data_IF_301491489700
#
_entry.id   IF_301491489700
#
_cell.length_a   1.000
_cell.length_b   1.000
_cell.length_c   1.000
_cell.angle_alpha   90.00
_cell.angle_beta   90.00
_cell.angle_gamma   90.00
#
_symmetry.space_group_name_H-M   'P 1'
#
loop_
_entity.id
_entity.type
_entity.pdbx_description
1 polymer ?
#
# COMPACT_ATOMS: atom_id res chain seq x y z
N UNK A 1 12.83 15.37 18.26
CA UNK A 1 12.88 15.93 16.98
C UNK A 1 12.90 15.17 15.59
N UNK A 2 11.95 15.18 14.88
CA UNK A 2 11.55 14.90 13.91
C UNK A 2 13.17 14.74 12.89
N UNK A 3 14.00 14.01 12.51
CA UNK A 3 15.05 14.24 11.64
C UNK A 3 14.80 14.84 10.66
N UNK A 4 15.90 16.00 9.68
CA UNK A 4 15.24 16.30 8.68
C UNK A 4 15.38 15.24 7.40
N UNK A 5 14.55 15.83 6.55
CA UNK A 5 14.55 14.87 5.42
C UNK A 5 15.90 14.99 4.64
N UNK A 6 16.75 13.63 4.47
CA UNK A 6 18.02 13.69 3.60
C UNK A 6 17.82 14.45 2.35
N UNK A 7 18.51 15.24 1.96
CA UNK A 7 18.64 15.86 0.60
C UNK A 7 18.85 14.88 -0.44
N UNK A 8 18.29 14.99 -1.13
CA UNK A 8 18.53 13.98 -2.40
C UNK A 8 19.93 14.05 -3.54
N UNK A 9 20.77 13.11 -3.29
CA UNK A 9 22.39 13.33 -3.79
C UNK A 9 22.14 13.78 -5.09
N UNK A 10 22.99 14.69 -5.70
CA UNK A 10 23.37 15.13 -6.91
C UNK A 10 23.74 13.60 -7.64
N UNK A 11 23.16 13.32 -8.61
CA UNK A 11 23.24 12.33 -9.45
C UNK A 11 23.33 13.10 -10.52
N UNK A 12 24.30 12.16 -11.60
CA UNK A 12 24.06 12.46 -12.92
C UNK A 12 23.12 11.74 -13.92
N UNK A 13 21.50 12.57 -14.08
CA UNK A 13 20.59 12.14 -14.53
C UNK A 13 21.23 12.04 -15.82
N UNK A 14 21.23 10.28 -16.37
CA UNK A 14 21.20 10.22 -17.87
C UNK A 14 20.01 10.34 -18.60
N UNK A 15 20.20 10.16 -19.81
CA UNK A 15 18.64 10.05 -21.13
C UNK A 15 18.23 8.72 -20.83
N UNK A 16 18.75 8.23 -20.16
CA UNK A 16 17.93 6.65 -20.04
C UNK A 16 17.05 7.08 -18.83
N UNK A 17 17.39 7.97 -17.53
CA UNK A 17 16.98 7.71 -16.56
C UNK A 17 14.99 8.23 -16.59
N UNK A 18 14.11 7.65 -15.85
CA UNK A 18 12.94 7.79 -15.84
C UNK A 18 12.51 9.02 -14.73
N UNK A 19 12.09 10.03 -15.56
CA UNK A 19 11.57 11.09 -14.28
C UNK A 19 10.33 10.73 -14.28
N UNK A 20 10.15 10.99 -12.63
CA UNK A 20 8.68 10.80 -11.84
C UNK A 20 7.97 12.24 -11.41
N UNK A 21 7.03 12.30 -11.44
CA UNK A 21 5.78 13.62 -11.10
C UNK A 21 5.47 12.63 -9.70
N UNK A 22 5.83 13.67 -8.54
CA UNK A 22 5.33 13.37 -6.90
C UNK A 22 4.57 14.16 -6.81
N UNK A 23 2.50 13.56 -6.89
CA UNK A 23 1.85 14.08 -6.41
C UNK A 23 1.46 13.89 -5.52
N UNK A 24 1.56 14.99 -4.68
CA UNK A 24 1.62 14.73 -2.86
C UNK A 24 2.68 14.94 -2.31
N UNK A 25 2.75 16.01 -1.56
CA UNK A 25 3.87 16.52 -0.40
C UNK A 25 3.39 15.69 0.41
N UNK A 26 3.20 14.52 0.72
CA UNK A 26 2.64 13.67 2.36
C UNK A 26 4.08 13.24 2.88
N UNK A 27 3.45 12.76 4.20
CA UNK A 27 4.77 12.24 4.63
C UNK A 27 5.71 11.13 4.12
N UNK A 28 4.67 10.05 3.76
CA UNK A 28 5.21 8.74 2.94
C UNK A 28 6.27 9.39 1.43
N UNK A 29 5.88 10.52 0.60
CA UNK A 29 6.99 11.06 0.28
C UNK A 29 8.00 11.48 0.41
N UNK A 30 8.20 12.55 1.66
CA UNK A 30 8.95 12.87 2.41
C UNK A 30 10.17 11.81 2.55
N UNK A 31 9.44 11.10 3.42
CA UNK A 31 10.67 10.40 3.84
C UNK A 31 10.62 8.89 3.27
N UNK A 32 10.39 8.47 2.40
CA UNK A 32 10.06 6.87 1.50
C UNK A 32 10.16 6.88 0.43
N UNK A 33 9.09 7.77 -0.06
CA UNK A 33 9.15 7.94 -1.75
C UNK A 33 10.25 8.24 -2.75
N UNK A 34 10.49 9.47 -2.32
CA UNK A 34 11.42 10.52 -2.99
C UNK A 34 12.88 9.72 -2.67
N UNK A 35 13.63 8.72 -1.80
CA UNK A 35 14.47 8.30 -1.64
C UNK A 35 14.65 7.11 -2.68
N UNK A 36 13.49 6.37 -2.33
CA UNK A 36 13.20 5.34 -3.46
C UNK A 36 12.96 5.45 -4.49
N UNK A 37 12.42 6.71 -5.26
CA UNK A 37 12.44 6.49 -6.48
C UNK A 37 13.86 7.02 -6.85
N UNK A 38 14.64 7.60 -6.14
CA UNK A 38 16.41 8.48 -6.51
C UNK A 38 17.12 7.33 -6.27
N UNK A 39 17.14 6.54 -5.50
CA UNK A 39 18.56 5.14 -5.13
C UNK A 39 17.80 4.17 -6.16
N UNK A 40 17.21 3.72 -7.29
CA UNK A 40 16.83 2.70 -8.14
C UNK A 40 18.38 2.49 -8.56
N UNK A 41 19.03 1.40 -8.27
CA UNK A 41 20.15 0.78 -8.95
C UNK A 41 20.06 0.88 -10.76
N UNK A 42 21.33 0.93 -11.37
CA UNK A 42 21.02 0.92 -13.15
C UNK A 42 20.79 -0.19 -13.27
N UNK A 43 21.08 -1.46 -12.72
CA UNK A 43 20.70 -2.42 -13.01
C UNK A 43 20.45 -3.80 -11.85
N UNK A 44 19.02 -4.49 -12.46
CA UNK A 44 19.12 -5.68 -11.47
C UNK A 44 19.20 -6.95 -12.67
N UNK A 45 20.02 -7.79 -12.23
CA UNK A 45 20.17 -8.97 -13.03
C UNK A 45 20.87 -8.72 -14.45
N UNK A 46 21.91 -7.93 -13.89
CA UNK A 46 23.55 -7.36 -15.45
C UNK A 46 22.35 -6.56 -16.85
N UNK A 47 20.72 -6.64 -16.55
CA UNK A 47 20.51 -5.84 -17.37
C UNK A 47 20.37 -4.39 -17.05
N UNK A 48 21.00 -2.89 -17.87
CA UNK A 48 20.96 -1.72 -17.57
C UNK A 48 19.69 -1.41 -17.49
N UNK A 49 19.04 -1.45 -16.08
CA UNK A 49 18.38 -0.63 -15.68
C UNK A 49 18.55 0.97 -15.65
N UNK A 50 17.78 2.07 -16.31
CA UNK A 50 17.96 3.44 -16.10
C UNK A 50 17.41 3.39 -14.99
N UNK A 51 18.15 4.46 -14.55
CA UNK A 51 17.94 5.13 -12.78
C UNK A 51 16.49 5.76 -12.73
N UNK A 52 16.15 6.41 -11.55
CA UNK A 52 14.93 6.96 -11.56
C UNK A 52 15.21 8.19 -11.09
N UNK A 53 14.41 9.02 -11.14
CA UNK A 53 14.71 10.25 -10.19
C UNK A 53 12.99 11.20 -9.92
N UNK A 54 13.76 12.14 -9.47
CA UNK A 54 12.15 12.85 -8.96
C UNK A 54 12.16 14.81 -10.08
N UNK A 55 11.42 14.30 -10.88
CA UNK A 55 11.59 15.43 -11.88
C UNK A 55 10.80 16.55 -11.24
N UNK A 56 9.84 16.41 -11.18
CA UNK A 56 8.65 17.81 -10.40
C UNK A 56 8.01 17.11 -9.08
N UNK A 57 7.47 18.01 -8.38
CA UNK A 57 6.44 18.01 -7.24
C UNK A 57 4.66 18.74 -7.30
N UNK A 58 4.47 18.44 -7.25
CA UNK A 58 2.63 18.61 -7.01
C UNK A 58 1.61 18.34 -5.94
N UNK A 59 1.53 19.69 -5.56
CA UNK A 59 0.53 19.88 -4.48
C UNK A 59 -0.66 21.06 -4.95
N UNK A 60 -1.46 20.52 -4.31
CA UNK A 60 -2.78 21.55 -4.27
C UNK A 60 -2.61 23.20 -4.17
N UNK A 61 -1.41 23.45 -3.00
CA UNK A 61 -1.05 24.60 -2.20
C UNK A 61 0.41 24.73 -2.65
N UNK A 62 0.44 25.82 -3.41
CA UNK A 62 2.04 26.36 -4.23
C UNK A 62 2.64 26.88 -3.37
N UNK A 63 2.84 27.34 -2.77
CA UNK A 63 3.74 27.53 -1.29
C UNK A 63 4.23 26.26 -0.73
N UNK A 64 3.48 25.48 -0.12
CA UNK A 64 3.41 24.26 0.06
C UNK A 64 4.11 23.58 -0.50
N UNK A 65 3.99 23.08 -2.16
CA UNK A 65 4.63 22.42 -3.11
C UNK A 65 5.96 23.16 -3.26
N UNK A 66 6.44 24.63 -3.04
CA UNK A 66 7.62 25.14 -3.36
C UNK A 66 8.51 24.49 -1.94
N UNK A 67 8.06 25.08 -0.96
CA UNK A 67 8.72 24.94 0.41
C UNK A 67 9.29 23.01 0.59
N UNK A 68 8.08 22.35 0.06
CA UNK A 68 8.44 20.80 0.27
C UNK A 68 9.44 20.44 -0.85
N UNK A 69 9.50 20.94 -2.26
CA UNK A 69 10.61 21.01 -3.28
C UNK A 69 12.10 21.91 -2.79
N UNK A 70 12.25 22.55 -2.15
CA UNK A 70 13.37 23.27 -1.95
C UNK A 70 14.13 22.45 -0.90
N UNK A 71 13.11 21.43 0.20
CA UNK A 71 13.94 20.74 1.38
C UNK A 71 14.26 19.53 0.74
N UNK A 72 13.87 19.14 -0.42
CA UNK A 72 13.77 17.85 -0.94
C UNK A 72 14.95 18.01 -2.48
N UNK A 73 15.62 18.97 -2.66
CA UNK A 73 16.19 19.40 -4.00
C UNK A 73 15.44 19.02 -5.03
N UNK A 74 13.79 19.52 -5.23
CA UNK A 74 13.42 19.26 -6.61
C UNK A 74 13.18 20.23 -7.60
N UNK A 75 13.62 20.27 -8.15
CA UNK A 75 13.71 21.45 -9.03
C UNK A 75 12.48 22.41 -9.45
N UNK A 76 11.43 21.46 -10.03
CA UNK A 76 10.03 21.56 -10.33
C UNK A 76 8.99 21.52 -9.39
N UNK A 77 8.21 22.37 -8.75
CA UNK A 77 7.24 22.24 -8.44
C UNK A 77 5.67 23.52 -8.51
N UNK A 78 4.74 22.96 -8.02
CA UNK A 78 3.65 23.80 -8.35
C UNK A 78 2.41 23.13 -7.68
N UNK A 79 1.35 24.14 -8.32
CA UNK A 79 0.32 23.56 -8.10
C UNK A 79 -1.23 23.60 -9.39
N UNK A 80 -0.09 23.88 -10.48
CA UNK A 80 -0.96 23.26 -12.26
C UNK A 80 -0.26 21.98 -11.99
N UNK A 81 -1.35 20.85 -12.07
CA UNK A 81 -1.04 19.72 -12.60
C UNK A 81 -0.95 19.10 -13.72
N UNK A 82 -1.45 20.04 -14.67
CA UNK A 82 -1.83 19.71 -16.04
C UNK A 82 -0.80 20.36 -16.78
N UNK A 83 0.08 21.61 -16.34
CA UNK A 83 1.37 21.80 -16.79
C UNK A 83 2.75 21.29 -16.56
N UNK A 84 2.46 20.52 -15.38
CA UNK A 84 4.06 19.57 -15.05
C UNK A 84 3.56 18.22 -15.57
N UNK A 85 1.96 17.64 -15.65
CA UNK A 85 2.69 16.45 -16.63
C UNK A 85 2.35 16.76 -18.60
N UNK A 86 2.40 18.18 -18.87
CA UNK A 86 2.93 18.31 -19.96
C UNK A 86 4.68 18.20 -20.37
N UNK A 87 5.57 17.73 -19.10
CA UNK A 87 7.01 18.01 -19.00
C UNK A 87 7.34 16.56 -19.78
N UNK A 88 8.26 16.59 -20.72
CA UNK A 88 8.75 15.38 -21.74
C UNK A 88 9.59 14.76 -20.62
N UNK A 89 10.16 15.15 -19.83
CA UNK A 89 11.25 14.33 -18.69
C UNK A 89 10.46 12.90 -18.05
N UNK A 90 9.01 13.74 -17.71
CA UNK A 90 8.11 13.13 -17.11
C UNK A 90 7.56 12.24 -17.49
N UNK A 91 8.09 10.77 -17.14
CA UNK A 91 7.23 9.45 -17.71
C UNK A 91 6.40 8.74 -16.58
N UNK A 92 6.53 8.85 -15.11
CA UNK A 92 5.50 8.31 -14.66
C UNK A 92 5.30 9.44 -13.54
N UNK A 93 3.90 8.85 -12.49
CA UNK A 93 3.68 9.61 -11.59
C UNK A 93 3.77 8.89 -10.40
N UNK A 94 3.96 9.28 -9.75
CA UNK A 94 3.86 8.51 -8.09
C UNK A 94 2.67 9.51 -7.41
N UNK A 95 1.21 8.82 -7.02
CA UNK A 95 0.01 9.65 -6.66
C UNK A 95 0.45 9.32 -4.93
N UNK A 96 0.61 10.04 -4.02
CA UNK A 96 0.57 10.00 -3.21
C UNK A 96 -0.01 11.13 -2.25
N UNK A 97 -0.96 11.72 -2.90
CA UNK A 97 -1.57 13.04 -2.15
C UNK A 97 -3.15 12.55 -1.31
N UNK A 98 -3.90 13.32 -0.93
CA UNK A 98 -5.15 12.81 0.02
C UNK A 98 -5.88 11.46 -1.02
N UNK A 99 -6.44 10.61 -0.39
CA UNK A 99 -6.76 9.81 -0.93
C UNK A 99 -8.21 10.02 -1.92
N UNK A 100 -9.04 11.42 -1.51
CA UNK A 100 -10.41 11.58 -2.50
C UNK A 100 -9.67 12.32 -3.73
N UNK A 101 -8.61 12.70 -3.33
CA UNK A 101 -7.72 12.77 -4.89
C UNK A 101 -6.95 11.90 -5.90
N UNK A 102 -7.32 10.50 -5.23
CA UNK A 102 -6.44 9.99 -6.21
C UNK A 102 -6.89 9.56 -7.50
N UNK A 103 -8.02 8.80 -7.52
CA UNK A 103 -8.54 9.00 -8.66
C UNK A 103 -8.81 10.01 -9.82
N UNK A 104 -8.53 11.04 -9.30
CA UNK A 104 -8.89 12.36 -10.34
C UNK A 104 -7.40 12.79 -11.21
N UNK A 105 -6.35 12.16 -10.35
CA UNK A 105 -4.83 12.54 -10.06
C UNK A 105 -4.26 11.66 -11.32
N UNK A 106 -4.46 10.38 -10.94
CA UNK A 106 -4.86 8.90 -11.69
C UNK A 106 -4.73 9.62 -13.25
N UNK A 107 -6.25 9.60 -13.21
CA UNK A 107 -7.32 9.74 -14.29
C UNK A 107 -6.25 10.98 -15.33
N UNK A 108 -6.23 12.08 -14.64
CA UNK A 108 -5.52 13.68 -15.26
C UNK A 108 -3.86 12.96 -16.08
N UNK A 109 -3.59 11.87 -15.22
CA UNK A 109 -1.40 11.29 -15.66
C UNK A 109 -2.07 10.48 -16.81
N UNK A 110 -2.74 9.01 -16.65
CA UNK A 110 -3.02 8.27 -18.02
C UNK A 110 -3.78 8.95 -19.05
N UNK A 111 -4.20 10.07 -19.07
CA UNK A 111 -4.64 11.01 -19.79
C UNK A 111 -3.43 11.40 -20.69
N UNK A 112 -2.65 11.75 -19.82
CA UNK A 112 -1.37 12.75 -20.49
C UNK A 112 -0.32 11.62 -20.52
N UNK A 113 -0.69 10.79 -21.25
CA UNK A 113 0.56 9.62 -21.35
C UNK A 113 0.96 8.95 -19.76
N UNK A 114 1.13 8.80 -19.01
CA UNK A 114 1.87 8.97 -18.23
C UNK A 114 1.24 7.62 -17.75
N UNK A 115 2.41 6.93 -16.78
CA UNK A 115 2.60 5.07 -16.01
C UNK A 115 2.18 5.85 -14.90
N UNK A 116 1.60 5.12 -13.56
CA UNK A 116 1.53 5.73 -12.24
C UNK A 116 1.29 4.63 -11.41
N UNK A 117 1.80 4.91 -10.47
CA UNK A 117 2.25 4.20 -8.93
C UNK A 117 1.41 5.05 -8.13
N UNK A 118 0.14 4.50 -7.12
CA UNK A 118 -0.99 5.23 -6.51
C UNK A 118 -0.90 4.45 -5.64
N UNK A 119 -0.53 5.22 -4.45
CA UNK A 119 -1.09 4.81 -2.94
C UNK A 119 -2.28 4.38 -2.90
N UNK A 120 -2.64 3.38 -2.36
CA UNK A 120 -3.61 2.57 -1.95
C UNK A 120 -4.98 3.80 -0.82
N UNK A 121 -6.31 3.57 -0.78
CA UNK A 121 -7.03 2.92 -2.31
C UNK A 121 -6.61 3.62 -4.01
N UNK A 122 -6.40 3.69 -4.69
CA UNK A 122 -6.69 3.94 -6.30
C UNK A 122 -8.21 4.79 -6.33
N UNK A 123 -9.03 4.43 -5.89
CA UNK A 123 -10.55 4.94 -5.70
C UNK A 123 -11.33 4.36 -4.50
N UNK A 124 -12.18 5.15 -3.57
CA UNK A 124 -12.79 4.22 -2.99
C UNK A 124 -14.37 4.17 -3.78
N UNK A 125 -14.36 4.59 -5.08
CA UNK A 125 -15.17 3.80 -6.05
C UNK A 125 -14.44 2.19 -6.33
N UNK A 126 -15.56 1.36 -6.66
CA UNK A 126 -14.85 0.32 -7.50
C UNK A 126 -15.40 0.05 -9.28
N UNK A 127 -16.07 0.91 -9.33
CA UNK A 127 -16.79 1.47 -10.80
C UNK A 127 -15.44 2.36 -11.46
N UNK A 128 -14.86 3.38 -10.61
CA UNK A 128 -13.97 4.09 -10.95
C UNK A 128 -12.58 3.46 -11.31
N UNK A 129 -12.28 2.93 -10.03
CA UNK A 129 -10.97 2.17 -10.18
C UNK A 129 -11.19 0.91 -11.61
N UNK A 130 -12.28 0.71 -11.74
CA UNK A 130 -12.14 -0.62 -13.58
C UNK A 130 -11.91 0.47 -14.37
N UNK A 131 -12.49 1.90 -14.44
CA UNK A 131 -12.58 2.58 -15.78
C UNK A 131 -11.52 3.21 -15.49
N UNK A 132 -10.76 3.30 -14.71
CA UNK A 132 -8.90 3.98 -14.91
C UNK A 132 -8.05 2.48 -15.18
N UNK A 133 -7.96 1.49 -14.85
CA UNK A 133 -8.05 0.55 -14.85
C UNK A 133 -7.80 -0.33 -16.57
N UNK A 134 -9.47 -0.06 -17.15
CA UNK A 134 -9.58 -0.09 -18.68
C UNK A 134 -8.54 0.99 -19.27
N UNK A 135 -8.52 2.06 -18.88
CA UNK A 135 -8.27 3.05 -19.42
C UNK A 135 -6.35 3.36 -19.24
N UNK A 136 -5.73 2.44 -18.60
CA UNK A 136 -4.58 2.32 -18.40
C UNK A 136 -4.06 1.10 -19.71
N UNK A 137 -5.11 0.30 -19.67
CA UNK A 137 -4.80 -1.10 -20.49
C UNK A 137 -4.82 -0.67 -21.86
N UNK A 138 -5.62 0.03 -22.22
CA UNK A 138 -6.10 0.85 -23.90
C UNK A 138 -4.88 1.80 -24.49
N UNK A 139 -4.38 2.20 -23.02
CA UNK A 139 -3.54 3.00 -23.53
C UNK A 139 -1.99 2.54 -22.93
N UNK A 140 -1.95 1.53 -23.06
CA UNK A 140 -0.52 0.23 -23.19
C UNK A 140 0.40 1.19 -21.78
N UNK A 141 -0.46 1.62 -20.86
CA UNK A 141 0.18 2.38 -19.91
C UNK A 141 0.08 1.27 -18.15
N UNK A 142 1.29 1.29 -17.51
CA UNK A 142 1.05 0.46 -15.72
C UNK A 142 0.45 1.94 -15.19
N UNK A 143 -0.57 0.95 -14.39
CA UNK A 143 -1.42 1.73 -13.21
C UNK A 143 -1.59 0.20 -12.40
N UNK A 144 -0.41 0.78 -11.15
CA UNK A 144 -0.06 0.67 -9.64
C UNK A 144 -0.58 0.42 -8.61
N UNK A 145 -0.93 -0.18 -8.32
CA UNK A 145 -1.54 0.33 -6.62
C UNK A 145 0.05 -0.11 -6.11
N UNK A 146 0.23 1.18 -4.62
CA UNK A 146 1.54 0.60 -4.08
C UNK A 146 1.24 -0.10 -2.42
N UNK A 147 1.09 -1.18 -2.46
CA UNK A 147 0.79 -1.96 -1.65
C UNK A 147 2.20 -2.33 -0.54
N UNK A 148 2.74 -1.65 -0.34
CA UNK A 148 4.29 -1.78 0.09
C UNK A 148 4.83 -2.92 1.24
N UNK A 149 3.51 -3.20 1.81
CA UNK A 149 3.36 -4.24 2.68
C UNK A 149 3.74 -5.79 2.10
N UNK A 150 3.48 -5.91 0.94
CA UNK A 150 4.24 -7.12 0.06
C UNK A 150 5.38 -7.18 -0.28
N UNK A 151 6.35 -6.22 -0.16
CA UNK A 151 7.72 -6.12 -0.48
C UNK A 151 8.44 -5.70 1.18
N UNK A 152 7.79 -6.33 2.30
CA UNK A 152 8.65 -6.24 3.39
C UNK A 152 9.19 -7.80 3.47
N UNK A 153 10.49 -8.26 3.91
CA UNK A 153 11.35 -9.28 4.01
C UNK A 153 10.28 -10.11 4.72
N UNK A 154 9.45 -9.85 5.61
CA UNK A 154 8.95 -10.66 6.66
C UNK A 154 7.35 -10.76 5.91
N UNK A 155 7.19 -10.31 5.53
CA UNK A 155 5.72 -10.83 4.58
C UNK A 155 6.49 -11.54 3.37
N UNK A 156 7.15 -11.18 2.47
CA UNK A 156 7.67 -12.14 1.18
C UNK A 156 8.14 -13.02 1.80
N UNK A 157 8.87 -13.73 3.20
CA UNK A 157 9.11 -15.18 3.71
C UNK A 157 8.27 -16.08 3.93
N UNK A 158 6.90 -15.33 4.33
CA UNK A 158 5.73 -15.72 4.95
C UNK A 158 4.98 -16.60 3.51
N UNK A 159 5.07 -15.79 2.11
CA UNK A 159 4.39 -16.35 0.76
C UNK A 159 5.31 -17.52 0.73
N UNK A 160 6.52 -17.07 0.87
CA UNK A 160 7.48 -18.08 0.29
C UNK A 160 7.10 -19.67 1.09
N UNK A 161 7.35 -19.84 2.22
CA UNK A 161 6.73 -20.48 3.63
C UNK A 161 5.37 -21.35 2.99
N UNK A 162 4.47 -20.30 2.72
CA UNK A 162 3.56 -20.53 2.44
C UNK A 162 3.24 -21.51 1.29
N UNK A 163 3.49 -21.12 -0.14
CA UNK A 163 4.12 -21.66 -1.21
C UNK A 163 5.14 -23.38 -1.16
N UNK A 164 5.60 -23.10 0.12
CA UNK A 164 6.54 -24.41 -0.25
C UNK A 164 5.80 -25.57 0.86
N UNK A 165 4.49 -25.30 1.28
CA UNK A 165 3.76 -26.10 2.06
C UNK A 165 4.14 -26.79 3.38
N UNK A 166 5.22 -25.10 3.84
CA UNK A 166 5.91 -25.13 5.02
C UNK A 166 4.89 -25.80 6.19
N UNK A 167 3.17 -25.73 6.36
CA UNK A 167 2.95 -25.87 7.79
C UNK A 167 1.62 -26.78 7.18
N UNK A 168 1.39 -27.02 5.78
CA UNK A 168 -0.17 -27.95 5.42
C UNK A 168 -0.68 -26.94 4.91
N UNK A 169 -2.08 -27.41 4.94
CA UNK A 169 -3.08 -27.06 4.75
C UNK A 169 -2.98 -26.11 5.44
N UNK A 170 -3.89 -24.56 5.34
CA UNK A 170 -4.04 -23.20 6.00
C UNK A 170 -5.69 -23.61 7.00
N UNK A 171 -5.80 -23.43 7.92
CA UNK A 171 -6.96 -23.87 8.91
C UNK A 171 -7.20 -22.54 9.39
N UNK A 172 -6.68 -20.91 9.42
CA UNK A 172 -6.92 -19.99 9.99
C UNK A 172 -5.72 -18.67 9.98
N UNK A 173 -6.21 -17.57 10.08
CA UNK A 173 -4.99 -16.38 9.87
C UNK A 173 -5.77 -15.46 11.42
N UNK A 174 -4.82 -14.78 11.61
CA UNK A 174 -4.96 -13.72 12.73
C UNK A 174 -4.00 -12.75 12.00
N UNK A 175 -4.66 -11.57 11.73
CA UNK A 175 -3.82 -10.18 11.69
C UNK A 175 -4.01 -9.22 13.13
N UNK A 176 -3.41 -8.66 13.82
CA UNK A 176 -3.24 -7.66 14.36
C UNK A 176 -2.77 -6.42 13.84
N UNK A 177 -3.14 -5.32 13.29
CA UNK A 177 -1.92 -4.06 13.27
C UNK A 177 -2.61 -2.77 14.20
N UNK A 178 -2.02 -3.01 15.34
CA UNK A 178 -2.63 -2.48 16.79
C UNK A 178 -1.24 -1.26 17.00
N UNK A 179 -1.56 -0.62 16.22
CA UNK A 179 -0.32 0.74 15.97
C UNK A 179 -0.97 2.25 16.65
N UNK A 180 -0.71 2.61 17.78
CA UNK A 180 -1.38 4.00 18.17
C UNK A 180 -0.62 4.89 16.46
N UNK A 181 -1.92 5.99 16.40
CA UNK A 181 -2.32 7.09 15.49
C UNK A 181 -0.88 8.25 16.37
N UNK A 182 -0.24 8.34 15.64
CA UNK A 182 1.11 9.77 16.64
C UNK A 182 0.42 10.82 16.06
N UNK A 183 0.09 11.84 17.00
CA UNK A 183 -0.14 13.08 17.10
C UNK A 183 -0.45 14.41 15.69
N UNK A 184 0.76 13.75 15.22
CA UNK A 184 1.09 14.69 14.00
C UNK A 184 0.65 13.87 13.06
N UNK A 185 0.37 13.29 12.97
CA UNK A 185 -0.48 12.20 11.83
C UNK A 185 -2.07 12.09 11.78
N UNK A 186 -2.47 13.08 13.50
CA UNK A 186 -4.35 12.34 13.59
C UNK A 186 -4.54 14.09 12.78
N UNK A 187 -4.48 13.75 11.61
CA UNK A 187 -5.36 15.15 10.64
C UNK A 187 -6.51 14.43 9.80
N UNK A 188 -6.39 14.54 8.44
CA UNK A 188 -7.36 13.36 7.81
C UNK A 188 -7.76 12.26 7.98
N UNK A 189 -6.74 11.40 8.80
CA UNK A 189 -6.84 10.21 9.45
C UNK A 189 -7.82 9.93 10.31
N UNK A 190 -8.38 10.94 10.63
CA UNK A 190 -9.39 11.00 12.27
C UNK A 190 -10.61 12.06 11.62
N UNK A 191 -10.60 12.36 10.08
CA UNK A 191 -12.03 12.97 9.63
C UNK A 191 -12.41 11.98 8.38
N UNK A 192 -13.54 12.39 8.43
CA UNK A 192 -14.50 11.30 7.25
C UNK A 192 -14.34 12.21 5.56
N UNK A 193 -14.12 11.27 4.53
CA UNK A 193 -14.63 10.20 4.54
C UNK A 193 -13.38 9.10 3.97
N UNK A 194 -12.56 9.22 3.92
CA UNK A 194 -11.15 8.13 4.19
C UNK A 194 -10.31 7.96 5.88
N UNK A 195 -10.94 8.58 6.61
CA UNK A 195 -10.20 8.59 7.79
C UNK A 195 -10.72 7.14 8.09
N UNK A 196 -10.26 6.36 9.94
CA UNK A 196 -10.64 5.79 10.41
C UNK A 196 -9.36 4.14 9.88
N UNK A 197 -9.62 3.16 10.60
CA UNK A 197 -8.88 2.17 10.57
C UNK A 197 -9.36 1.02 9.08
N UNK A 198 -10.68 1.37 9.02
CA UNK A 198 -10.97 0.63 7.81
C UNK A 198 -10.30 1.34 6.42
N UNK A 199 -10.08 2.38 6.39
CA UNK A 199 -9.37 2.86 5.22
C UNK A 199 -7.84 2.52 4.99
N UNK A 200 -7.19 3.18 6.56
CA UNK A 200 -5.81 3.12 7.25
C UNK A 200 -5.08 1.83 7.17
N UNK A 201 -5.99 1.14 7.99
CA UNK A 201 -5.54 -0.64 8.02
C UNK A 201 -6.09 -1.57 7.65
N UNK A 202 -7.37 -1.71 7.67
CA UNK A 202 -8.13 -2.86 7.10
C UNK A 202 -7.81 -3.12 5.47
N UNK A 203 -7.94 -1.75 4.52
CA UNK A 203 -7.47 -1.62 3.47
C UNK A 203 -6.11 -2.76 2.73
N UNK A 204 -4.84 -2.41 4.01
CA UNK A 204 -4.02 -3.40 3.74
C UNK A 204 -3.84 -4.93 4.52
N UNK A 205 -4.05 -4.94 5.48
CA UNK A 205 -4.37 -6.36 5.62
C UNK A 205 -5.72 -7.12 4.61
N UNK A 206 -6.83 -6.90 4.26
CA UNK A 206 -7.43 -7.26 3.24
C UNK A 206 -6.50 -7.92 1.88
N UNK A 207 -5.61 -6.79 1.70
CA UNK A 207 -4.89 -6.79 0.20
C UNK A 207 -3.53 -8.11 0.65
N UNK A 208 -3.14 -8.07 1.98
CA UNK A 208 -2.24 -9.45 2.90
C UNK A 208 -2.89 -10.47 3.00
N UNK A 209 -4.13 -10.57 2.76
CA UNK A 209 -4.87 -11.83 3.12
C UNK A 209 -4.76 -12.18 1.75
N UNK A 210 -4.90 -11.61 0.90
CA UNK A 210 -5.22 -12.11 -0.75
C UNK A 210 -3.81 -12.32 -0.80
N UNK A 211 -2.79 -11.72 -1.07
CA UNK A 211 -1.39 -11.70 -1.39
C UNK A 211 -0.53 -12.98 -0.74
N UNK A 212 -1.12 -13.28 0.35
CA UNK A 212 -0.30 -14.30 0.88
C UNK A 212 -0.80 -15.74 0.51
N UNK A 213 -2.41 -15.61 0.67
CA UNK A 213 -3.56 -17.14 0.85
C UNK A 213 -3.88 -17.46 -0.73
N UNK A 214 -3.68 -16.35 -1.75
CA UNK A 214 -4.16 -16.30 -2.57
C UNK A 214 -5.34 -16.39 -3.35
N UNK A 215 -6.11 -16.11 -2.13
CA UNK A 215 -7.68 -16.37 -1.73
C UNK A 215 -8.33 -15.09 -0.96
N UNK A 216 -9.56 -14.84 -2.16
CA UNK A 216 -10.38 -13.34 -1.82
C UNK A 216 -11.27 -12.99 -0.24
N UNK A 217 -11.17 -12.12 0.15
CA UNK A 217 -12.29 -12.08 1.33
C UNK A 217 -13.74 -12.38 0.28
N UNK A 218 -14.98 -13.08 1.42
CA UNK A 218 -15.81 -13.35 0.49
C UNK A 218 -16.98 -12.84 1.42
N UNK A 219 -17.32 -12.67 2.67
CA UNK A 219 -17.64 -12.25 3.79
C UNK A 219 -17.11 -11.62 4.87
N UNK A 220 -17.69 -10.33 5.58
CA UNK A 220 -16.77 -9.53 6.61
C UNK A 220 -17.89 -9.26 7.78
N UNK A 221 -17.60 -9.89 8.84
CA UNK A 221 -18.37 -8.73 10.21
C UNK A 221 -17.28 -8.47 10.85
N UNK A 222 -18.12 -6.94 11.06
CA UNK A 222 -16.83 -5.63 11.96
C UNK A 222 -17.53 -5.23 13.00
N UNK A 223 -16.51 -5.12 14.48
CA UNK A 223 -17.46 -4.51 15.68
C UNK A 223 -16.54 -3.79 15.76
N UNK A 224 -16.80 -2.59 16.02
CA UNK A 224 -16.44 -1.12 16.51
C UNK A 224 -16.10 -1.30 18.22
N UNK A 225 -14.93 -1.00 18.73
CA UNK A 225 -14.80 -1.38 19.72
C UNK A 225 -14.64 -0.09 20.57
N UNK A 226 -13.67 0.51 20.41
CA UNK A 226 -13.43 1.46 21.38
C UNK A 226 -13.29 3.06 20.46
N UNK A 227 -13.47 4.70 21.02
CA UNK A 227 -13.27 5.43 20.86
C UNK A 227 -13.07 6.67 21.40
N UNK A 228 -10.98 6.83 21.55
CA UNK A 228 -11.10 7.30 22.49
C UNK A 228 -9.62 8.80 21.93
N UNK A 229 -9.95 9.31 20.59
CA UNK A 229 -9.54 10.20 19.79
C UNK A 229 -10.24 10.81 19.46
N UNK A 230 -11.31 11.02 20.02
CA UNK A 230 -12.65 11.69 19.48
C UNK A 230 -12.52 12.15 18.13
N UNK A 231 -12.59 11.41 17.26
CA UNK A 231 -12.72 11.09 15.94
C UNK A 231 -14.03 11.30 15.20
N UNK A 232 -14.02 11.40 13.91
CA UNK A 232 -15.42 11.09 13.84
C UNK A 232 -15.38 9.71 12.99
N UNK A 233 -14.37 8.75 12.71
CA UNK A 233 -14.20 7.46 11.99
C UNK A 233 -13.81 6.63 13.55
N UNK A 234 -14.22 5.02 12.68
CA UNK A 234 -13.67 3.85 13.59
C UNK A 234 -12.13 3.65 13.77
N UNK A 235 -11.93 4.12 15.13
CA UNK A 235 -10.32 4.09 16.31
C UNK A 235 -10.02 2.70 16.50
N UNK A 236 -10.59 1.52 16.52
CA UNK A 236 -10.64 0.29 17.31
C UNK A 236 -11.63 -0.71 16.20
N UNK A 237 -11.61 -1.69 15.89
CA UNK A 237 -12.19 -2.18 14.98
C UNK A 237 -11.75 -3.64 15.12
N UNK A 238 -12.56 -4.72 15.71
CA UNK A 238 -12.47 -6.18 15.22
C UNK A 238 -12.82 -6.66 14.43
N UNK A 239 -12.44 -7.51 13.07
CA UNK A 239 -13.19 -8.26 12.14
C UNK A 239 -12.98 -9.73 12.09
N UNK A 240 -14.13 -10.44 12.07
CA UNK A 240 -14.13 -11.83 11.33
C UNK A 240 -14.41 -11.43 9.61
N UNK A 241 -13.67 -12.51 9.15
CA UNK A 241 -13.62 -12.32 7.51
C UNK A 241 -13.38 -14.06 7.27
N UNK A 242 -14.47 -14.30 6.62
CA UNK A 242 -14.63 -15.73 5.91
C UNK A 242 -13.96 -15.31 4.29
N UNK A 243 -12.96 -16.34 4.01
CA UNK A 243 -12.48 -16.12 2.52
C UNK A 243 -12.85 -17.50 1.65
N UNK A 244 -12.64 -17.41 0.58
CA UNK A 244 -13.34 -18.06 -0.18
C UNK A 244 -13.17 -19.29 -0.09
N UNK A 245 -14.25 -20.36 0.17
CA UNK A 245 -13.77 -22.09 0.27
C UNK A 245 -13.79 -21.85 2.10
N UNK A 246 -14.55 -20.51 2.54
CA UNK A 246 -14.58 -20.99 4.45
C UNK A 246 -13.71 -20.79 5.10
N UNK A 247 -12.27 -20.56 4.46
CA UNK A 247 -11.00 -20.24 5.42
C UNK A 247 -11.65 -18.79 6.36
N UNK A 248 -10.98 -18.91 7.70
CA UNK A 248 -11.55 -18.10 8.55
C UNK A 248 -10.40 -17.33 8.94
N UNK A 249 -10.58 -16.07 8.72
CA UNK A 249 -9.49 -14.60 9.47
C UNK A 249 -9.77 -14.18 10.32
N UNK A 250 -9.12 -13.57 11.28
CA UNK A 250 -9.62 -12.43 12.30
C UNK A 250 -8.69 -11.36 12.09
N UNK A 251 -8.62 -10.15 12.24
CA UNK A 251 -8.33 -8.74 11.61
C UNK A 251 -8.25 -7.86 12.85
N UNK A 252 -7.69 -7.53 13.37
CA UNK A 252 -8.05 -6.22 14.59
C UNK A 252 -7.33 -5.14 13.94
N UNK A 253 -7.69 -4.04 14.18
CA UNK A 253 -7.51 -2.87 13.12
C UNK A 253 -7.69 -1.89 14.56
N UNK A 254 -6.04 -1.04 15.29
CA UNK A 254 -6.70 -0.05 15.91
C UNK A 254 -5.41 1.43 16.15
N UNK A 255 -6.04 2.56 15.96
CA UNK A 255 -5.39 3.77 16.13
C UNK A 255 -4.87 3.80 17.91
N UNK A 256 -5.61 3.02 18.52
CA UNK A 256 -5.49 3.29 20.58
C UNK A 256 -4.77 2.29 21.10
N UNK A 257 -4.59 1.46 20.55
CA UNK A 257 -4.02 0.41 21.47
C UNK A 257 -2.43 0.18 21.15
N UNK A 258 -1.69 0.82 22.80
CA UNK A 258 -0.31 0.96 22.44
C UNK A 258 0.04 -0.48 22.56
N UNK A 259 1.47 -0.66 22.72
CA UNK A 259 2.45 -1.53 23.14
C UNK A 259 2.27 -2.91 22.58
N UNK A 260 1.52 -3.37 21.03
CA UNK A 260 1.34 -4.31 20.94
C UNK A 260 2.23 -4.37 19.58
N UNK A 261 3.06 -5.17 19.11
CA UNK A 261 3.92 -5.44 17.96
C UNK A 261 2.46 -5.62 16.50
N UNK A 262 2.53 -5.26 15.39
CA UNK A 262 2.01 -5.23 13.99
C UNK A 262 2.06 -7.19 14.27
N UNK A 263 1.53 -7.79 14.02
CA UNK A 263 1.43 -9.28 14.24
C UNK A 263 0.52 -9.87 12.80
N UNK A 264 1.09 -11.11 12.09
CA UNK A 264 0.99 -12.00 10.84
C UNK A 264 0.63 -13.28 11.71
N UNK A 265 -0.28 -14.10 12.19
CA UNK A 265 -0.35 -15.58 12.47
C UNK A 265 -1.04 -16.44 11.33
N UNK A 266 -0.21 -17.28 10.92
CA UNK A 266 -1.02 -18.49 10.23
C UNK A 266 -0.73 -19.50 10.60
N UNK A 267 -2.19 -20.09 10.67
CA UNK A 267 -2.37 -21.26 11.25
C UNK A 267 -2.60 -22.73 10.17
N UNK A 268 -2.23 -23.85 10.41
CA UNK A 268 -1.98 -25.17 9.34
C UNK A 268 -1.88 -26.15 10.16
N UNK A 269 -2.30 -27.23 9.62
CA UNK A 269 -2.96 -28.64 9.72
C UNK A 269 -1.14 -29.61 10.25
N UNK A 270 -0.01 -28.42 9.63
CA UNK A 270 1.65 -29.18 10.42
C UNK A 270 2.21 -28.20 10.85
N UNK A 271 1.69 -27.38 11.26
CA UNK A 271 2.39 -26.04 11.86
C UNK A 271 1.89 -25.03 12.20
N UNK A 272 2.73 -23.67 12.35
CA UNK A 272 2.03 -22.40 12.41
C UNK A 272 3.28 -21.16 11.78
N UNK A 273 2.83 -20.33 11.66
CA UNK A 273 4.03 -19.42 11.00
C UNK A 273 3.57 -17.99 12.02
N UNK A 274 4.46 -17.45 13.10
CA UNK A 274 4.30 -16.39 13.44
C UNK A 274 5.49 -15.02 13.16
N UNK A 275 4.78 -14.01 12.50
CA UNK A 275 5.33 -13.03 12.11
C UNK A 275 5.20 -11.95 13.39
N UNK A 276 5.91 -11.00 13.47
CA UNK A 276 5.25 -9.71 14.69
C UNK A 276 6.80 -8.66 14.14
N UNK A 277 6.38 -8.12 14.36
CA UNK A 277 6.95 -5.93 13.64
C UNK A 277 7.33 -5.86 11.92
N UNK A 278 5.51 -6.56 11.69
CA UNK A 278 5.65 -7.11 10.02
C UNK A 278 5.38 -5.64 9.38
N UNK A 279 5.58 -4.51 10.31
CA UNK A 279 5.13 -2.56 9.93
C UNK A 279 6.50 -2.64 8.47
N UNK A 280 6.10 -1.93 7.44
CA UNK A 280 7.14 -1.40 6.32
C UNK A 280 8.19 -0.45 7.59
N UNK A 281 9.33 -0.94 6.95
CA UNK A 281 10.68 -0.10 7.73
C UNK A 281 10.79 -0.29 8.78
N UNK A 282 10.04 -1.19 9.77
CA UNK A 282 10.72 -1.86 10.78
C UNK A 282 12.10 -3.25 10.28
N UNK A 283 12.88 -2.60 11.39
CA UNK A 283 13.95 -3.68 11.35
C UNK A 283 14.11 -4.65 12.26
N UNK A 284 13.02 -4.94 13.12
CA UNK A 284 13.05 -6.18 14.58
C UNK A 284 11.84 -6.87 13.91
N UNK A 285 11.81 -6.61 12.53
CA UNK A 285 10.53 -8.15 11.86
C UNK A 285 11.17 -9.17 12.53
N UNK A 286 10.39 -10.33 12.84
CA UNK A 286 10.80 -11.94 13.68
C UNK A 286 9.63 -12.57 12.94
N UNK A 287 10.07 -13.95 12.10
CA UNK A 287 9.36 -14.65 12.19
C UNK A 287 9.53 -16.08 12.32
N UNK A 288 8.68 -16.91 13.02
CA UNK A 288 9.07 -17.52 13.80
C UNK A 288 7.97 -19.20 13.24
N UNK A 289 8.67 -20.20 12.96
CA UNK A 289 7.92 -21.56 12.20
C UNK A 289 7.80 -22.47 13.82
N UNK A 290 6.62 -22.72 14.36
CA UNK A 290 6.26 -23.91 15.35
C UNK A 290 5.94 -24.78 14.67
N UNK A 291 6.49 -26.59 14.87
CA UNK A 291 5.78 -27.78 14.87
C UNK A 291 5.99 -28.22 15.68
N UNK A 292 5.05 -29.46 16.17
CA UNK A 292 4.72 -29.76 17.42
C UNK A 292 5.33 -28.83 18.47
N UNK A 293 6.18 -29.41 19.42
CA UNK A 293 6.67 -28.55 20.63
C UNK A 293 7.86 -27.69 19.60
N UNK A 294 8.33 -28.12 18.76
CA UNK A 294 9.78 -27.25 18.28
C UNK A 294 9.72 -25.95 17.55
N UNK A 295 10.08 -24.69 18.19
CA UNK A 295 9.99 -23.27 17.41
C UNK A 295 11.64 -23.16 17.33
N UNK A 296 11.36 -22.42 15.60
CA UNK A 296 12.18 -22.37 15.06
C UNK A 296 12.35 -20.43 14.55
N UNK A 297 13.39 -19.88 15.02
CA UNK A 297 13.33 -18.72 13.91
C UNK A 297 13.52 -18.96 12.61
N UNK A 298 13.02 -17.89 11.60
CA UNK A 298 13.27 -18.06 10.20
C UNK A 298 14.15 -17.05 10.08
N UNK A 299 15.00 -16.50 9.18
CA UNK A 299 15.53 -15.99 8.54
C UNK A 299 14.96 -14.80 7.73
N UNK A 300 14.96 -13.87 7.86
CA UNK A 300 14.30 -12.93 6.81
C UNK A 300 15.21 -11.68 6.31
N UNK A 301 15.42 -11.56 4.83
CA UNK A 301 15.97 -10.47 4.39
C UNK A 301 15.45 -9.05 4.68
N UNK A 302 16.74 -8.08 5.06
CA UNK A 302 16.34 -7.03 5.14
C UNK A 302 16.31 -6.15 3.80
N UNK A 303 14.91 -5.69 3.16
CA UNK A 303 14.32 -4.87 2.28
C UNK A 303 14.08 -4.04 2.55
N UNK A 304 14.54 -2.65 1.87
CA UNK A 304 14.03 -1.28 1.72
C UNK A 304 12.58 -1.77 0.90
N UNK A 305 11.14 -1.50 1.21
CA UNK A 305 9.86 -2.41 1.07
C UNK A 305 9.31 -1.19 0.02
N UNK A 306 10.16 0.42 0.13
CA UNK A 306 9.51 1.56 -1.15
C UNK A 306 10.27 1.31 -2.09
N UNK A 307 11.87 0.69 -2.23
CA UNK A 307 12.46 0.95 -3.05
C UNK A 307 12.55 -0.52 -4.23
N UNK A 308 12.04 -1.35 -3.09
CA UNK A 308 11.60 -2.71 -3.75
C UNK A 308 10.51 -2.89 -4.60
N UNK A 309 9.10 -1.83 -3.72
CA UNK A 309 8.09 -1.49 -5.11
C UNK A 309 8.57 -0.84 -6.25
N UNK A 310 8.99 0.30 -6.13
CA UNK A 310 9.32 1.29 -7.32
C UNK A 310 10.21 0.53 -8.02
N UNK A 311 10.80 -0.55 -7.87
CA UNK A 311 12.22 -1.12 -8.81
C UNK A 311 11.22 -1.95 -9.02
N UNK A 312 9.82 -3.03 -8.74
CA UNK A 312 9.15 -3.56 -9.40
C UNK A 312 7.87 -3.28 -10.34
N UNK A 313 8.13 -1.56 -10.31
CA UNK A 313 6.47 -0.97 -10.91
C UNK A 313 7.60 -0.58 -12.39
N UNK A 314 9.12 0.11 -12.11
CA UNK A 314 10.08 0.01 -13.19
C UNK A 314 9.98 -1.36 -14.17
N UNK A 315 10.14 -2.55 -13.54
CA UNK A 315 10.61 -3.88 -14.57
C UNK A 315 8.45 -4.20 -14.62
N UNK A 316 7.81 -3.70 -14.53
CA UNK A 316 6.57 -3.58 -15.02
C UNK A 316 6.58 -3.04 -16.26
N UNK A 317 7.04 -1.72 -16.17
CA UNK A 317 7.14 -0.42 -17.76
C UNK A 317 7.96 -1.15 -18.57
N UNK A 318 8.85 -2.00 -17.93
CA UNK A 318 10.13 -1.89 -19.54
C UNK A 318 10.13 -3.68 -20.02
N UNK A 319 9.68 -4.43 -18.88
CA UNK A 319 9.89 -5.51 -18.82
C UNK A 319 8.87 -6.56 -19.29
N UNK A 320 7.51 -5.48 -18.94
CA UNK A 320 5.99 -6.24 -19.09
C UNK A 320 5.16 -7.31 -17.91
N UNK A 321 6.33 -7.08 -16.67
CA UNK A 321 6.26 -7.90 -15.48
C UNK A 321 4.89 -7.62 -14.96
N UNK A 322 4.65 -7.91 -14.12
CA UNK A 322 3.37 -7.84 -13.60
C UNK A 322 4.18 -6.81 -12.16
N UNK A 323 2.94 -5.83 -12.18
CA UNK A 323 3.35 -4.89 -11.13
C UNK A 323 2.98 -5.57 -9.40
N UNK A 324 3.61 -5.03 -8.48
CA UNK A 324 3.72 -5.38 -7.01
C UNK A 324 2.54 -5.87 -6.87
N UNK A 325 1.25 -4.71 -6.72
CA UNK A 325 -0.12 -4.42 -6.88
C UNK A 325 -0.67 -4.16 -8.28
N UNK A 326 -1.44 -4.75 -8.91
CA UNK A 326 -2.71 -4.48 -9.90
C UNK A 326 -3.86 -3.52 -9.30
N UNK A 327 -4.97 -2.77 -10.36
CA UNK A 327 -5.67 -1.96 -10.13
C UNK A 327 -6.84 -3.10 -9.24
N UNK A 328 -7.14 -4.49 -9.62
CA UNK A 328 -7.73 -5.48 -9.68
C UNK A 328 -7.58 -5.96 -7.91
N UNK A 329 -6.55 -6.38 -7.36
CA UNK A 329 -5.77 -6.15 -6.20
C UNK A 329 -6.30 -5.40 -5.11
N UNK A 330 -6.28 -4.10 -5.26
CA UNK A 330 -6.79 -3.10 -5.45
C UNK A 330 -8.22 -2.72 -4.97
N UNK A 331 -9.00 -3.15 -6.05
CA UNK A 331 -10.66 -3.34 -6.37
C UNK A 331 -11.22 -4.19 -5.15
N UNK A 332 -10.10 -5.16 -4.57
CA UNK A 332 -10.45 -6.36 -3.48
C UNK A 332 -10.37 -6.23 -2.13
N UNK A 333 -9.49 -5.34 -2.34
CA UNK A 333 -8.98 -4.27 -0.80
C UNK A 333 -10.44 -3.62 -0.78
N UNK A 334 -10.43 -2.64 -1.56
CA UNK A 334 -11.40 -1.67 -1.53
C UNK A 334 -12.81 -2.26 -0.98
N UNK A 335 -13.25 -3.37 -1.96
CA UNK A 335 -14.69 -4.34 -1.71
C UNK A 335 -15.09 -4.59 -0.71
N UNK A 336 -13.80 -5.16 0.42
CA UNK A 336 -13.42 -5.75 1.74
C UNK A 336 -13.75 -4.56 2.98
N UNK A 337 -13.16 -3.34 2.85
CA UNK A 337 -13.25 -2.20 3.37
C UNK A 337 -15.14 -1.41 3.76
N UNK A 338 -15.52 -1.57 2.35
CA UNK A 338 -16.47 -1.25 2.03
C UNK A 338 -17.65 -2.08 2.56
N UNK A 339 -17.43 -3.60 2.39
CA UNK A 339 -18.16 -4.13 3.12
C UNK A 339 -18.07 -4.49 4.82
N UNK A 340 -17.10 -3.83 5.27
CA UNK A 340 -17.03 -3.54 6.83
C UNK A 340 -17.55 -2.84 6.86
N UNK A 341 -17.72 -1.23 6.28
CA UNK A 341 -18.19 -0.41 6.81
C UNK A 341 -19.60 -0.43 6.82
N UNK A 342 -20.55 -1.60 5.91
CA UNK A 342 -21.51 -1.77 5.69
C UNK A 342 -22.18 -2.94 6.87
N UNK A 343 -21.31 -3.70 7.29
CA UNK A 343 -21.16 -4.60 8.76
C UNK A 343 -21.47 -3.73 9.85
N UNK A 344 -20.27 -2.71 9.84
CA UNK A 344 -20.74 -1.73 11.24
C UNK A 344 -22.11 -0.96 10.94
N UNK A 345 -22.67 -0.44 10.13
CA UNK A 345 -23.95 0.42 9.72
C UNK A 345 -25.01 -0.88 10.00
N UNK A 346 -25.13 -1.86 9.89
CA UNK A 346 -26.06 -3.11 9.67
C UNK A 346 -26.14 -3.99 11.22
N UNK A 347 -24.79 -4.20 11.69
CA UNK A 347 -24.68 -4.90 12.88
C UNK A 347 -24.56 -6.49 12.62
N UNK A 348 -24.42 -6.84 11.23
CA UNK A 348 -24.37 -8.06 10.25
C UNK A 348 -23.14 -8.04 9.52
N UNK A 349 -23.13 -9.39 9.27
CA UNK A 349 -22.55 -10.24 7.82
C UNK A 349 -22.46 -9.41 6.68
N UNK A 350 -21.90 -9.30 5.96
CA UNK A 350 -22.08 -8.53 4.70
C UNK A 350 -20.81 -9.91 3.65
N UNK A 351 -21.55 -10.28 2.53
CA UNK A 351 -20.85 -10.71 1.81
C UNK A 351 -20.25 -9.25 0.56
N UNK A 352 -18.83 -9.83 0.74
CA UNK A 352 -17.77 -9.08 -0.62
C UNK A 352 -18.33 -8.99 -1.83
N UNK A 353 -18.75 -10.11 -2.06
CA UNK A 353 -19.99 -10.68 -3.52
C UNK A 353 -20.97 -9.33 -3.73
N UNK A 354 -21.60 -9.01 -2.63
CA UNK A 354 -23.06 -8.26 -3.02
C UNK A 354 -22.21 -6.76 -3.21
N UNK A 355 -21.22 -6.37 -2.84
CA UNK A 355 -20.96 -5.18 -3.21
C UNK A 355 -19.88 -4.69 -4.33
N UNK A 356 -19.83 -5.90 -4.66
CA UNK A 356 -19.07 -5.81 -6.39
C UNK A 356 -19.84 -5.66 -7.31
N UNK A 357 -21.12 -6.82 -6.69
CA UNK A 357 -22.61 -6.50 -8.11
C UNK A 357 -23.53 -5.03 -7.63
N UNK A 358 -23.32 -4.64 -6.74
CA UNK A 358 -24.12 -3.08 -6.90
C UNK A 358 -23.46 -2.15 -7.67
N UNK A 359 -22.49 -2.68 -8.22
CA UNK A 359 -21.54 -2.36 -9.60
C UNK A 359 -22.15 -2.31 -10.67
N UNK A 360 -22.47 -3.08 -10.82
CA UNK A 360 -22.80 -3.67 -12.36
C UNK A 360 -24.14 -3.62 -12.87
#
# INVERSE_FOLDING_TARGET
MADAPPRLATRKIDDRSVGFLVAGASHVAAHWMNQAIWQQPPAVGGRDVAGAYVAALYSHNARFARRFADAHGIVHAGDDLAALLNRREIRCVYVGNHPRHHAETVRAALLAGKHVLCEPPISDSLEECQELEQMAHHRGLVLAANYVWRSTGVVRRLREMLHADAIGEVLGVRIDNLLPLPLDRQTWRIQQPFGGVLWDRLLHDADLLTFLLLNQPAEVQSHSLQRLLGSECEEDVLHTIRLRGGLPAIVHDSFVLPHAPVSIVIYGGAGSLHAVHCEPGNKQSQLIVNRGEQQRAVDIDVIDPYRASVARFLAAIRLGETPLATPLDDQSAVACVLAAQQSLQQKQRISVKQIRHRVT
#
